data_IF_168086374884
#
_entry.id   IF_168086374884
#
_cell.length_a   1.000
_cell.length_b   1.000
_cell.length_c   1.000
_cell.angle_alpha   90.00
_cell.angle_beta   90.00
_cell.angle_gamma   90.00
#
_symmetry.space_group_name_H-M   'P 1'
#
loop_
_entity.id
_entity.type
_entity.pdbx_description
1 polymer ?
#
# COMPACT_ATOMS: atom_id res chain seq x y z
N UNK A 1 -20.58 -6.36 -9.08
CA UNK A 1 -20.32 -4.44 -8.79
C UNK A 1 -20.11 -4.31 -7.38
N UNK A 2 -19.00 -3.61 -6.88
CA UNK A 2 -19.22 -3.26 -5.56
C UNK A 2 -20.36 -2.13 -4.98
N UNK A 3 -20.76 -2.65 -4.07
CA UNK A 3 -21.96 -2.27 -3.09
C UNK A 3 -21.54 -0.85 -2.76
N UNK A 4 -20.98 -0.46 -2.82
CA UNK A 4 -20.36 0.65 -1.87
C UNK A 4 -20.12 1.69 -2.72
N UNK A 5 -19.26 1.66 -3.93
CA UNK A 5 -19.28 2.51 -5.03
C UNK A 5 -20.18 2.62 -5.56
N UNK A 6 -21.39 1.83 -6.04
CA UNK A 6 -22.53 1.67 -6.80
C UNK A 6 -23.82 2.65 -5.60
N UNK A 7 -23.87 2.49 -4.03
CA UNK A 7 -24.55 3.23 -3.32
C UNK A 7 -24.12 4.56 -3.24
N UNK A 8 -22.99 5.21 -3.89
CA UNK A 8 -22.34 6.39 -3.76
C UNK A 8 -22.00 6.97 -5.31
N UNK A 9 -22.96 6.35 -6.30
CA UNK A 9 -22.81 7.02 -8.09
C UNK A 9 -22.91 8.58 -7.90
N UNK A 10 -23.65 8.92 -7.14
CA UNK A 10 -24.30 10.23 -7.32
C UNK A 10 -22.89 11.42 -6.72
N UNK A 11 -22.45 10.83 -5.49
CA UNK A 11 -21.38 11.75 -4.57
C UNK A 11 -20.07 12.10 -5.19
N UNK A 12 -19.68 11.14 -6.43
CA UNK A 12 -18.02 11.69 -6.94
C UNK A 12 -17.12 11.04 -6.19
N UNK A 13 -17.37 10.29 -4.94
CA UNK A 13 -16.41 9.99 -4.17
C UNK A 13 -15.49 8.52 -4.00
N UNK A 14 -14.06 8.95 -3.91
CA UNK A 14 -12.89 8.27 -4.46
C UNK A 14 -12.54 7.32 -3.30
N UNK A 15 -12.64 5.71 -3.05
CA UNK A 15 -12.07 5.21 -2.01
C UNK A 15 -10.54 4.70 -2.26
N UNK A 16 -9.64 4.80 -1.20
CA UNK A 16 -8.67 4.83 -1.09
C UNK A 16 -8.31 3.21 -0.32
N UNK A 17 -7.56 2.18 0.11
CA UNK A 17 -6.70 1.58 1.33
C UNK A 17 -5.38 1.79 1.49
N UNK A 18 -5.04 1.99 2.77
CA UNK A 18 -3.82 2.40 2.67
C UNK A 18 -2.74 0.89 2.85
N UNK A 19 -1.76 0.83 2.35
CA UNK A 19 -0.83 -0.45 2.06
C UNK A 19 0.01 -0.41 3.28
N UNK A 20 -0.47 -0.27 4.50
CA UNK A 20 -0.36 -0.79 5.64
C UNK A 20 -0.12 -2.42 5.60
N UNK A 21 0.65 -3.25 5.92
CA UNK A 21 0.54 -4.63 6.44
C UNK A 21 -0.11 -4.78 7.56
N UNK A 22 -0.82 -3.95 8.02
CA UNK A 22 -1.46 -4.19 9.36
C UNK A 22 -0.31 -4.55 10.64
N UNK A 23 -0.89 -4.82 11.71
CA UNK A 23 -0.10 -5.41 12.96
C UNK A 23 0.76 -6.49 12.96
N UNK A 24 -0.14 -7.68 12.62
CA UNK A 24 0.20 -8.98 12.00
C UNK A 24 0.12 -9.47 10.57
N UNK A 25 0.72 -8.64 9.82
CA UNK A 25 1.29 -8.62 8.54
C UNK A 25 0.14 -8.89 7.15
N UNK A 26 -1.43 -9.60 7.97
CA UNK A 26 -2.65 -10.40 7.52
C UNK A 26 -3.33 -9.11 6.79
N UNK A 27 -3.27 -8.09 6.42
CA UNK A 27 -3.66 -7.33 5.44
C UNK A 27 -3.51 -7.72 4.24
N UNK A 28 -4.04 -7.42 3.27
CA UNK A 28 -4.42 -8.14 1.70
C UNK A 28 -3.84 -6.93 0.52
N UNK A 29 -4.50 -5.78 1.06
CA UNK A 29 -4.01 -4.21 -0.15
C UNK A 29 -2.30 -4.46 0.30
N UNK A 30 -1.66 -4.68 0.52
CA UNK A 30 -0.08 -5.02 1.00
C UNK A 30 0.72 -4.84 0.16
N UNK A 31 1.14 -5.73 -0.72
CA UNK A 31 1.87 -5.94 -2.03
C UNK A 31 1.27 -5.56 -3.42
N UNK A 32 2.02 -5.63 -4.45
CA UNK A 32 1.81 -5.60 -5.67
C UNK A 32 0.67 -6.46 -6.12
N UNK A 33 1.16 -7.97 -5.62
CA UNK A 33 -0.12 -8.73 -5.66
C UNK A 33 -1.37 -8.80 -5.35
N UNK A 34 -1.53 -8.12 -3.85
CA UNK A 34 -2.45 -8.39 -3.58
C UNK A 34 -3.65 -6.59 -4.13
N UNK A 35 -2.79 -5.89 -4.62
CA UNK A 35 -3.02 -4.91 -5.62
C UNK A 35 -4.07 -5.08 -7.03
N UNK A 36 -3.20 -6.07 -7.48
CA UNK A 36 -3.93 -6.44 -8.72
C UNK A 36 -4.63 -7.32 -8.29
N UNK A 37 -4.66 -8.42 -7.44
CA UNK A 37 -6.18 -9.12 -6.93
C UNK A 37 -7.38 -7.85 -6.58
N UNK A 38 -7.31 -7.18 -6.20
CA UNK A 38 -8.28 -6.42 -5.97
C UNK A 38 -8.98 -5.39 -6.87
N UNK A 39 -7.86 -4.88 -8.02
CA UNK A 39 -8.29 -4.42 -8.70
C UNK A 39 -9.04 -5.21 -9.82
N UNK A 40 -8.91 -6.44 -10.34
CA UNK A 40 -9.59 -7.59 -11.05
C UNK A 40 -10.97 -7.91 -9.94
N UNK A 41 -11.44 -7.67 -9.04
CA UNK A 41 -12.24 -7.73 -8.34
C UNK A 41 -13.05 -6.45 -8.16
N UNK A 42 -12.14 -5.24 -8.02
CA UNK A 42 -13.35 -3.94 -8.13
C UNK A 42 -12.79 -3.78 -9.62
N UNK A 43 -13.43 -3.30 -10.20
CA UNK A 43 -12.29 -2.63 -11.70
C UNK A 43 -12.93 -1.09 -11.85
N UNK A 44 -13.88 -0.71 -10.72
CA UNK A 44 -13.90 0.93 -11.01
C UNK A 44 -12.80 1.37 -10.64
N UNK A 45 -13.04 2.80 -10.81
CA UNK A 45 -11.36 3.77 -10.98
C UNK A 45 -11.52 4.80 -9.90
N UNK A 46 -12.92 4.46 -9.29
CA UNK A 46 -12.92 5.11 -7.75
C UNK A 46 -12.61 4.33 -6.85
N UNK A 47 -12.04 3.22 -6.96
CA UNK A 47 -11.19 2.21 -6.10
C UNK A 47 -9.67 2.38 -6.49
N UNK A 48 -8.94 2.83 -5.21
CA UNK A 48 -7.57 3.24 -5.47
C UNK A 48 -6.77 2.77 -3.90
N UNK A 49 -5.17 3.30 -4.54
CA UNK A 49 -4.46 2.90 -3.04
C UNK A 49 -4.25 4.54 -2.51
N UNK A 50 -4.32 5.00 -1.09
CA UNK A 50 -3.67 5.78 -0.61
C UNK A 50 -1.99 4.76 -0.37
N UNK A 51 -1.03 5.57 -1.30
CA UNK A 51 0.28 4.85 -1.76
C UNK A 51 1.41 5.42 -0.43
N UNK A 52 1.64 4.13 0.41
CA UNK A 52 2.75 4.98 1.14
C UNK A 52 4.20 3.81 1.20
N UNK A 53 5.07 5.01 0.31
CA UNK A 53 6.47 4.10 0.16
C UNK A 53 7.20 3.36 1.21
N UNK A 54 7.03 3.73 2.46
CA UNK A 54 7.44 3.65 3.41
C UNK A 54 7.58 2.27 3.97
N UNK A 55 5.81 1.56 4.09
CA UNK A 55 5.52 0.29 3.88
C UNK A 55 5.91 -0.70 2.65
N UNK A 56 6.43 -0.17 2.06
CA UNK A 56 6.79 -0.89 1.26
C UNK A 56 8.86 -1.87 1.15
N UNK A 57 9.28 -0.85 1.81
CA UNK A 57 10.67 -0.72 2.50
C UNK A 57 10.04 -1.91 3.45
N UNK A 58 9.47 -1.52 4.02
CA UNK A 58 9.61 -2.59 5.32
C UNK A 58 9.34 -4.23 5.15
N UNK A 59 8.96 -4.62 3.93
CA UNK A 59 8.39 -5.68 3.86
C UNK A 59 9.32 -6.46 2.20
N UNK A 60 10.24 -5.35 1.98
CA UNK A 60 11.43 -5.85 0.90
C UNK A 60 10.84 -5.47 -0.38
N UNK A 61 9.89 -5.00 -0.72
CA UNK A 61 9.25 -4.42 -2.23
C UNK A 61 9.37 -3.16 -2.11
N UNK A 62 10.52 -3.10 -3.87
CA UNK A 62 10.77 -1.48 -4.53
C UNK A 62 9.55 -0.38 -4.32
N UNK A 63 9.74 0.68 -3.87
CA UNK A 63 8.59 1.84 -4.02
C UNK A 63 8.54 2.30 -5.38
N UNK A 64 9.40 2.47 -6.10
CA UNK A 64 9.36 3.01 -7.32
C UNK A 64 8.93 2.10 -8.41
N UNK A 65 9.36 0.54 -8.16
CA UNK A 65 8.70 -0.23 -9.23
C UNK A 65 7.23 -1.26 -9.06
N UNK A 66 6.90 -0.37 -7.21
CA UNK A 66 5.75 -0.55 -7.44
C UNK A 66 4.70 0.22 -7.54
N UNK A 67 5.49 2.09 -7.78
CA UNK A 67 4.21 2.99 -8.00
C UNK A 67 4.24 3.28 -9.58
N UNK A 68 5.42 2.70 -10.47
CA UNK A 68 5.23 2.37 -11.78
C UNK A 68 4.36 1.70 -12.24
N UNK A 69 3.83 0.73 -11.68
CA UNK A 69 2.51 -0.70 -11.58
C UNK A 69 1.27 -0.07 -11.21
N UNK A 70 1.31 1.02 -10.44
CA UNK A 70 -0.13 1.23 -9.58
C UNK A 70 -0.71 3.17 -10.19
N UNK A 71 0.41 3.54 -10.54
CA UNK A 71 0.06 5.60 -10.94
C UNK A 71 -1.05 5.67 -11.10
N UNK A 72 -2.38 5.16 -12.28
CA UNK A 72 -3.43 5.10 -12.49
C UNK A 72 -4.53 5.14 -11.30
N UNK A 73 -3.79 4.16 -10.04
CA UNK A 73 -4.95 3.81 -9.29
C UNK A 73 -4.67 4.51 -8.00
N UNK A 74 -3.45 5.53 -7.51
CA UNK A 74 -3.11 6.06 -6.52
C UNK A 74 -4.31 6.97 -6.21
N UNK A 75 -5.05 7.08 -5.19
CA UNK A 75 -5.85 8.45 -4.99
C UNK A 75 -5.60 9.52 -4.32
N UNK A 76 -4.69 9.09 -3.32
CA UNK A 76 -3.73 10.10 -2.11
C UNK A 76 -2.21 9.58 -1.98
N UNK A 77 -1.35 10.25 -1.77
CA UNK A 77 0.59 9.42 -1.63
C UNK A 77 0.56 9.89 -0.55
N UNK A 78 1.37 9.28 0.43
CA UNK A 78 1.95 9.48 1.48
C UNK A 78 3.60 9.63 1.65
N UNK A 79 3.89 11.29 0.97
CA UNK A 79 5.53 11.46 1.17
C UNK A 79 5.89 11.66 2.13
N UNK A 80 6.32 10.69 2.93
CA UNK A 80 7.05 10.48 4.56
C UNK A 80 8.76 10.15 4.15
N UNK A 81 9.52 10.61 4.47
CA UNK A 81 10.93 10.13 4.95
C UNK A 81 11.00 9.08 5.89
N UNK A 82 12.12 8.13 4.96
CA UNK A 82 11.93 6.67 5.84
C UNK A 82 13.55 6.09 5.69
N UNK A 83 14.14 6.10 6.72
CA UNK A 83 15.82 5.55 7.13
C UNK A 83 15.33 4.35 7.03
N UNK A 84 16.60 3.04 6.80
CA UNK A 84 17.11 2.24 6.95
C UNK A 84 18.13 1.89 8.09
N UNK A 85 18.06 1.67 9.54
CA UNK A 85 19.14 1.47 9.97
C UNK A 85 19.81 0.11 9.77
N UNK A 86 20.89 0.01 9.10
CA UNK A 86 21.51 -1.37 7.97
C UNK A 86 21.94 -1.70 8.88
N UNK A 87 22.70 -1.46 10.32
CA UNK A 87 23.01 -2.33 11.29
C UNK A 87 22.21 -3.15 12.36
N UNK A 88 21.66 -2.08 12.26
CA UNK A 88 20.33 -2.63 13.22
C UNK A 88 19.49 -3.98 12.28
N UNK A 89 19.15 -3.85 10.83
CA UNK A 89 18.75 -4.47 10.42
C UNK A 89 19.88 -5.99 10.21
N UNK A 90 21.02 -5.92 9.99
CA UNK A 90 21.76 -7.22 10.32
C UNK A 90 21.73 -7.79 11.64
N UNK A 91 21.52 -7.06 12.53
CA UNK A 91 20.82 -7.99 13.87
C UNK A 91 19.73 -8.35 14.50
N UNK A 92 18.42 -8.00 13.69
CA UNK A 92 17.11 -8.22 14.27
C UNK A 92 16.70 -9.14 12.31
N UNK A 93 17.01 -8.79 11.67
CA UNK A 93 16.45 -9.62 10.63
C UNK A 93 15.34 -8.37 10.50
N UNK A 94 14.31 -8.52 9.20
CA UNK A 94 13.35 -8.22 8.18
C UNK A 94 11.69 -8.30 9.46
N UNK A 95 11.95 -9.10 10.34
CA UNK A 95 10.64 -9.54 11.40
C UNK A 95 11.14 -8.63 12.65
N UNK A 96 12.23 -8.24 12.97
CA UNK A 96 12.92 -7.54 13.93
C UNK A 96 12.15 -6.18 14.09
N UNK A 97 12.58 -5.23 15.11
CA UNK A 97 11.38 -4.33 15.58
C UNK A 97 12.72 -3.24 15.36
N UNK A 98 12.35 -1.51 15.43
CA UNK A 98 13.39 -0.72 14.86
C UNK A 98 14.15 -0.48 13.88
N UNK A 99 14.52 -0.89 12.78
CA UNK A 99 15.48 -1.04 11.56
C UNK A 99 14.80 -0.13 10.46
N UNK A 100 13.56 -0.22 10.67
CA UNK A 100 13.16 1.11 9.86
C UNK A 100 12.12 2.47 11.02
N UNK A 101 12.60 3.33 10.10
CA UNK A 101 12.13 4.68 11.07
C UNK A 101 11.69 5.30 10.27
N UNK A 102 10.08 5.75 10.34
CA UNK A 102 8.82 6.73 9.74
C UNK A 102 8.78 8.04 10.18
#
# INVERSE_FOLDING_TARGET
MNGLIAATEASGLTFAIENWPGPKDNFVGTTPHGWQQLFERIKSPRFGLEFDPSHLLRIGVDPFAALAQVRDRIAILHAKDTAIDAERLQTVGYHGKGWVAI
#
